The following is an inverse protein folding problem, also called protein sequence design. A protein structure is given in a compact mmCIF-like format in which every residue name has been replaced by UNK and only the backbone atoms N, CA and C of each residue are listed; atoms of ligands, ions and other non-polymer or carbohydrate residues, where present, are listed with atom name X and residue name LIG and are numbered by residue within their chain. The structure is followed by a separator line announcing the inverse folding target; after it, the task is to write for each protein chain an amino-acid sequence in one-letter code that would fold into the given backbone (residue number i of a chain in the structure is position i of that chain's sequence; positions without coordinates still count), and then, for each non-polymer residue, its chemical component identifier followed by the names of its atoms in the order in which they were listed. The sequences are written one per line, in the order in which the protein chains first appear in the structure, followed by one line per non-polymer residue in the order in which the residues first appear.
data_IF_440422935810
#
_entry.id   IF_440422935810
#
_cell.length_a   1.000
_cell.length_b   1.000
_cell.length_c   1.000
_cell.angle_alpha   90.00
_cell.angle_beta   90.00
_cell.angle_gamma   90.00
#
_symmetry.space_group_name_H-M   'P 1'
#
loop_
_entity.id
_entity.type
_entity.pdbx_description
1 polymer ?
#
# COMPACT_ATOMS: atom_id res chain seq x y z
N UNK A 1 -21.29 -6.18 6.43
CA UNK A 1 -20.64 -7.11 7.15
C UNK A 1 -21.45 -7.65 8.13
N UNK A 2 -21.65 -8.74 8.96
CA UNK A 2 -21.71 -9.20 9.93
C UNK A 2 -20.73 -8.75 11.13
N UNK A 3 -20.90 -8.87 11.97
CA UNK A 3 -19.75 -8.38 12.77
C UNK A 3 -18.93 -9.76 12.95
N UNK A 4 -18.08 -9.72 12.13
CA UNK A 4 -16.76 -10.71 12.67
C UNK A 4 -17.01 -11.14 13.66
N UNK A 5 -16.86 -12.86 13.78
CA UNK A 5 -16.68 -13.27 15.02
C UNK A 5 -15.10 -12.59 15.88
N UNK A 6 -15.29 -12.16 16.91
CA UNK A 6 -14.27 -11.69 18.03
C UNK A 6 -12.78 -12.95 18.34
N UNK A 7 -12.93 -13.35 17.27
CA UNK A 7 -11.32 -14.37 17.84
C UNK A 7 -10.34 -13.74 17.96
N UNK A 8 -10.45 -13.29 18.81
CA UNK A 8 -8.90 -12.54 19.37
C UNK A 8 -7.75 -13.01 19.26
N UNK A 9 -7.31 -14.14 19.24
CA UNK A 9 -6.46 -15.03 18.67
C UNK A 9 -5.93 -14.78 17.34
N UNK A 10 -6.31 -14.48 16.23
CA UNK A 10 -5.54 -14.36 15.15
C UNK A 10 -4.95 -12.80 14.69
N UNK A 11 -5.49 -12.14 15.69
CA UNK A 11 -4.54 -10.40 15.32
C UNK A 11 -3.17 -10.30 16.45
N UNK A 12 -3.00 -11.52 16.95
CA UNK A 12 -2.13 -11.24 17.93
C UNK A 12 -0.21 -11.47 17.18
N UNK A 13 -0.71 -12.03 15.97
CA UNK A 13 0.62 -12.56 15.47
C UNK A 13 1.04 -11.81 14.00
N UNK A 14 -0.05 -10.93 13.45
CA UNK A 14 0.31 -9.79 12.48
C UNK A 14 1.11 -8.66 13.07
N UNK A 15 2.07 -8.65 11.87
CA UNK A 15 2.96 -7.16 12.37
C UNK A 15 2.84 -6.76 10.63
N UNK A 16 3.82 -5.09 11.38
CA UNK A 16 3.84 -4.64 9.70
C UNK A 16 5.30 -4.23 9.48
N UNK A 17 5.83 -4.58 8.39
CA UNK A 17 7.28 -3.95 8.18
C UNK A 17 7.31 -3.26 6.85
N UNK A 18 8.10 -1.87 7.06
CA UNK A 18 8.21 -1.42 6.00
C UNK A 18 9.31 -1.68 5.28
N UNK A 19 9.79 -1.81 3.51
CA UNK A 19 10.89 -1.93 2.51
C UNK A 19 10.95 -0.56 1.75
N UNK A 20 12.16 -0.35 2.21
CA UNK A 20 12.73 0.43 1.15
C UNK A 20 13.96 -0.02 0.30
N UNK A 21 13.33 -0.55 -0.82
CA UNK A 21 13.64 -1.04 -1.53
C UNK A 21 15.06 -0.56 -2.84
N UNK A 22 16.50 -1.11 -3.05
CA UNK A 22 17.57 -0.11 -3.23
C UNK A 22 17.43 -0.64 -5.02
N UNK A 23 18.23 0.43 -6.11
CA UNK A 23 18.17 -0.25 -7.18
C UNK A 23 17.01 -1.11 -8.21
N UNK A 24 16.17 -0.08 -7.89
CA UNK A 24 14.49 -0.34 -8.94
C UNK A 24 14.66 -0.39 -10.20
N UNK A 25 14.81 0.67 -10.25
CA UNK A 25 15.89 1.38 -12.00
C UNK A 25 16.51 0.52 -12.67
N UNK A 26 16.19 0.94 -13.83
CA UNK A 26 17.48 0.17 -14.68
C UNK A 26 18.22 1.08 -15.02
N UNK A 27 19.65 0.52 -15.33
CA UNK A 27 20.82 1.50 -15.55
C UNK A 27 21.06 1.93 -17.24
N UNK A 28 20.60 0.58 -18.09
CA UNK A 28 20.41 0.84 -19.73
C UNK A 28 19.00 0.23 -20.03
N UNK A 29 19.10 -1.08 -20.17
CA UNK A 29 17.62 -1.64 -20.54
C UNK A 29 16.73 -2.40 -19.64
N UNK A 30 15.51 -1.89 -19.43
CA UNK A 30 14.51 -2.70 -18.31
C UNK A 30 14.66 -4.02 -18.90
N UNK A 31 15.18 -4.88 -18.64
CA UNK A 31 15.82 -6.21 -18.75
C UNK A 31 15.59 -7.36 -17.66
N UNK A 32 15.28 -8.77 -17.25
CA UNK A 32 15.24 -9.22 -16.57
C UNK A 32 16.65 -9.22 -15.60
N UNK A 33 17.86 -8.91 -16.20
CA UNK A 33 18.98 -8.93 -15.01
C UNK A 33 19.37 -7.32 -14.99
N UNK A 34 18.65 -5.95 -15.29
CA UNK A 34 19.15 -4.96 -14.99
C UNK A 34 17.22 -4.02 -15.15
N UNK A 35 16.97 -4.20 -13.93
CA UNK A 35 16.27 -4.20 -12.89
C UNK A 35 16.31 -4.59 -11.76
N UNK A 36 15.28 -4.05 -10.46
CA UNK A 36 14.34 -4.72 -9.36
C UNK A 36 15.94 -5.16 -8.94
N UNK A 37 16.86 -4.70 -8.40
CA UNK A 37 18.43 -5.57 -8.10
C UNK A 37 17.83 -6.03 -7.27
N UNK A 38 17.77 -4.81 -5.87
CA UNK A 38 17.66 -5.07 -4.26
C UNK A 38 16.30 -6.12 -4.01
N UNK A 39 14.83 -6.08 -5.20
CA UNK A 39 13.80 -6.61 -4.59
C UNK A 39 14.48 -8.50 -5.05
N UNK A 40 15.00 -9.14 -6.15
CA UNK A 40 16.01 -10.14 -6.66
C UNK A 40 16.48 -10.16 -5.30
N UNK A 41 17.40 -9.74 -4.85
CA UNK A 41 17.88 -10.06 -4.16
C UNK A 41 17.83 -10.41 -2.58
N UNK A 42 16.87 -9.23 -2.05
CA UNK A 42 15.97 -10.06 -0.78
C UNK A 42 14.87 -11.30 -0.90
N UNK A 43 14.13 -11.07 -2.35
CA UNK A 43 13.63 -12.62 -2.26
C UNK A 43 14.04 -13.45 -2.28
N UNK A 44 15.47 -13.43 -2.89
CA UNK A 44 16.38 -14.77 -3.23
C UNK A 44 17.06 -15.10 -1.72
N UNK A 45 17.15 -14.03 -0.62
CA UNK A 45 17.71 -14.48 0.64
C UNK A 45 16.52 -14.55 1.27
N UNK A 46 15.37 -14.26 1.64
CA UNK A 46 14.10 -14.52 2.69
C UNK A 46 13.74 -15.68 1.84
N UNK A 47 13.68 -16.34 0.72
CA UNK A 47 13.84 -18.01 0.61
C UNK A 47 14.11 -18.45 1.27
N UNK A 48 15.60 -18.75 1.79
CA UNK A 48 16.53 -19.42 1.85
C UNK A 48 16.64 -19.25 3.41
N UNK A 49 16.48 -17.71 4.17
CA UNK A 49 16.17 -17.70 5.33
C UNK A 49 15.18 -18.14 6.39
N UNK A 50 15.36 -18.66 7.30
CA UNK A 50 14.15 -19.49 8.29
C UNK A 50 13.63 -18.01 8.68
N UNK A 51 12.04 -17.85 9.28
CA UNK A 51 11.52 -16.89 10.27
C UNK A 51 12.03 -16.74 11.59
N UNK A 52 11.78 -15.94 11.83
CA UNK A 52 12.71 -15.90 13.31
C UNK A 52 12.12 -16.66 14.58
N UNK A 53 10.92 -16.54 14.35
CA UNK A 53 10.07 -17.24 15.16
C UNK A 53 9.76 -18.71 14.91
N UNK A 54 9.84 -19.32 13.87
CA UNK A 54 9.54 -20.52 13.64
C UNK A 54 10.50 -20.91 12.14
N UNK A 55 11.80 -21.68 12.98
CA UNK A 55 12.86 -22.49 11.62
C UNK A 55 12.28 -23.01 10.97
N UNK A 56 10.85 -23.49 10.84
CA UNK A 56 10.55 -24.50 9.79
C UNK A 56 9.77 -24.00 8.59
N UNK A 57 9.53 -22.26 8.80
CA UNK A 57 9.13 -21.40 7.99
C UNK A 57 9.95 -20.43 7.79
N UNK A 58 9.93 -20.50 6.09
CA UNK A 58 11.03 -19.28 5.48
C UNK A 58 10.15 -18.21 5.71
N UNK A 59 11.15 -17.20 5.89
CA UNK A 59 10.98 -15.59 5.83
C UNK A 59 9.95 -14.54 4.86
N UNK A 60 10.18 -15.34 3.78
CA UNK A 60 9.35 -15.00 2.82
C UNK A 60 8.07 -15.31 2.70
N UNK A 61 7.83 -16.87 3.45
CA UNK A 61 6.37 -17.22 3.63
C UNK A 61 5.31 -16.89 4.99
N UNK A 62 6.07 -15.83 5.60
CA UNK A 62 5.56 -15.22 6.75
C UNK A 62 5.04 -13.67 6.05
N UNK A 63 5.00 -13.43 4.65
CA UNK A 63 4.70 -12.31 4.21
C UNK A 63 3.34 -13.00 3.86
N UNK A 64 2.06 -11.88 4.74
CA UNK A 64 0.92 -12.32 4.44
C UNK A 64 0.55 -11.56 2.94
N UNK A 65 0.70 -9.88 2.87
CA UNK A 65 0.32 -9.31 1.92
C UNK A 65 1.57 -8.58 1.19
N UNK A 66 1.99 -8.18 0.01
CA UNK A 66 3.14 -7.28 -0.29
C UNK A 66 2.46 -5.86 -0.97
N UNK A 67 2.05 -5.04 -0.34
CA UNK A 67 1.36 -3.92 -0.74
C UNK A 67 2.48 -2.53 -1.08
N UNK A 68 2.81 -3.24 -2.38
CA UNK A 68 3.80 -1.85 -3.24
C UNK A 68 3.48 -0.36 -3.32
N UNK A 69 3.93 0.52 -3.16
CA UNK A 69 3.29 1.79 -3.55
C UNK A 69 4.41 2.66 -4.63
N UNK A 70 4.02 2.90 -5.86
CA UNK A 70 4.79 3.27 -6.88
C UNK A 70 3.96 4.00 -7.67
N UNK A 71 4.73 5.16 -8.25
CA UNK A 71 4.46 6.44 -9.11
C UNK A 71 3.11 7.44 -8.60
N UNK A 72 3.65 8.00 -7.12
CA UNK A 72 2.12 8.25 -6.43
C UNK A 72 2.52 9.62 -6.55
N UNK A 73 1.66 11.06 -6.66
CA UNK A 73 2.13 12.55 -5.96
C UNK A 73 1.46 13.22 -7.31
N UNK A 74 1.31 13.29 -8.62
CA UNK A 74 0.68 13.95 -9.51
C UNK A 74 -0.83 14.10 -9.74
N UNK A 75 -1.29 15.09 -10.14
CA UNK A 75 -2.69 15.17 -10.38
C UNK A 75 -3.53 13.95 -10.92
N UNK A 76 -2.71 13.42 -11.68
CA UNK A 76 -2.90 12.88 -12.70
C UNK A 76 -2.76 11.14 -11.97
N UNK A 77 -2.85 10.92 -11.02
CA UNK A 77 -2.63 9.78 -10.30
C UNK A 77 -3.74 9.15 -10.43
N UNK A 78 -4.01 8.06 -10.89
CA UNK A 78 -5.32 7.48 -10.77
C UNK A 78 -4.65 5.40 -10.17
N UNK A 79 -5.62 4.69 -9.42
CA UNK A 79 -4.77 3.27 -9.15
C UNK A 79 -6.19 2.28 -10.04
N UNK A 80 -5.84 1.48 -10.34
CA UNK A 80 -6.88 0.04 -10.92
C UNK A 80 -6.47 -1.24 -10.25
N UNK A 81 -7.60 -2.62 -10.15
CA UNK A 81 -7.26 -3.42 -9.71
C UNK A 81 -6.46 -4.21 -10.36
N UNK A 82 -5.07 -4.51 -10.08
CA UNK A 82 -4.12 -5.28 -10.53
C UNK A 82 -4.13 -6.79 -10.96
N UNK A 83 -4.32 -7.50 -9.88
CA UNK A 83 -4.66 -8.69 -9.23
C UNK A 83 -6.02 -9.31 -8.77
N UNK A 84 -6.43 -10.70 -9.10
CA UNK A 84 -7.54 -10.95 -8.53
C UNK A 84 -7.19 -11.38 -6.98
N UNK A 85 -6.11 -11.88 -6.92
CA UNK A 85 -5.78 -12.69 -5.75
C UNK A 85 -5.89 -11.45 -4.29
N UNK A 86 -5.77 -10.00 -4.86
CA UNK A 86 -6.14 -8.79 -4.04
C UNK A 86 -7.44 -7.65 -4.03
N UNK A 87 -8.12 -8.19 -4.71
CA UNK A 87 -8.96 -7.76 -5.07
C UNK A 87 -10.09 -7.23 -4.03
N UNK A 88 -10.14 -7.93 -2.78
CA UNK A 88 -10.82 -7.24 -1.73
C UNK A 88 -10.04 -6.31 -0.98
N UNK A 89 -8.55 -6.37 -1.24
CA UNK A 89 -8.28 -5.47 -0.43
C UNK A 89 -8.53 -4.08 -1.29
N UNK A 90 -8.09 -4.29 -2.37
CA UNK A 90 -8.51 -3.09 -3.47
C UNK A 90 -9.79 -2.66 -3.41
N UNK A 91 -10.99 -3.19 -3.41
CA UNK A 91 -12.13 -3.03 -3.28
C UNK A 91 -12.31 -2.33 -1.54
N UNK A 92 -11.62 -2.67 -0.84
CA UNK A 92 -11.94 -1.90 0.58
C UNK A 92 -11.04 -0.61 0.45
N UNK A 93 -9.95 -0.21 -0.18
CA UNK A 93 -9.49 1.07 -0.59
C UNK A 93 -10.48 1.98 -1.50
N UNK A 94 -10.96 1.45 -2.56
CA UNK A 94 -12.50 1.91 -3.41
C UNK A 94 -13.80 2.52 -2.25
N UNK A 95 -13.93 1.29 -1.58
CA UNK A 95 -14.64 1.93 0.01
C UNK A 95 -14.52 2.94 0.53
N UNK A 96 -13.10 2.44 1.29
CA UNK A 96 -12.24 3.68 2.51
C UNK A 96 -12.59 5.29 1.56
N UNK A 97 -12.31 5.02 0.21
CA UNK A 97 -12.19 6.78 -0.53
C UNK A 97 -13.45 6.98 -0.37
N UNK A 98 -14.79 6.21 -1.12
CA UNK A 98 -16.02 7.03 -1.38
C UNK A 98 -16.75 7.11 0.08
N UNK A 99 -16.17 6.40 1.40
CA UNK A 99 -16.47 7.12 2.74
C UNK A 99 -16.08 7.95 2.98
N UNK A 100 -14.84 8.66 2.95
CA UNK A 100 -13.68 9.80 3.59
C UNK A 100 -14.76 11.12 2.55
N UNK A 101 -14.63 10.72 1.15
CA UNK A 101 -15.28 11.59 0.60
C UNK A 101 -16.57 12.06 0.54
N UNK A 102 -17.62 11.32 0.91
CA UNK A 102 -18.77 11.07 0.99
C UNK A 102 -19.03 12.32 2.88
N UNK A 103 -18.21 12.21 3.26
CA UNK A 103 -18.36 12.52 4.45
C UNK A 103 -17.45 13.61 4.80
N UNK A 104 -16.57 14.14 3.51
CA UNK A 104 -16.32 15.37 3.59
C UNK A 104 -14.97 15.32 4.62
N UNK A 105 -14.44 14.01 4.37
CA UNK A 105 -12.92 14.20 5.29
C UNK A 105 -11.76 13.99 4.42
N UNK A 106 -12.16 14.05 2.95
CA UNK A 106 -10.88 14.47 1.60
C UNK A 106 -11.00 15.97 1.41
N UNK A 107 -9.77 16.67 1.08
CA UNK A 107 -9.86 17.99 0.34
C UNK A 107 -10.42 18.40 -0.39
N UNK A 108 -10.97 17.20 -1.71
CA UNK A 108 -11.67 17.24 -2.73
C UNK A 108 -10.92 17.83 -3.47
N UNK A 109 -9.96 18.59 -3.55
CA UNK A 109 -8.89 19.94 -4.39
C UNK A 109 -8.32 19.03 -5.66
N UNK A 110 -8.88 17.61 -6.18
CA UNK A 110 -8.26 16.92 -7.31
C UNK A 110 -9.71 16.47 -7.99
N UNK A 111 -9.78 16.27 -8.89
CA UNK A 111 -11.03 15.53 -9.87
C UNK A 111 -10.59 14.06 -9.67
N UNK A 112 -11.71 13.49 -9.26
CA UNK A 112 -12.60 12.56 -9.38
C UNK A 112 -11.86 11.13 -8.37
N UNK A 113 -11.93 9.80 -8.14
CA UNK A 113 -11.41 9.07 -7.25
C UNK A 113 -10.26 8.64 -7.73
N UNK A 114 -9.35 8.72 -6.54
CA UNK A 114 -7.69 8.15 -6.63
C UNK A 114 -8.27 6.54 -7.11
N UNK A 115 -8.89 6.06 -6.64
CA UNK A 115 -9.06 4.37 -6.69
C UNK A 115 -10.11 4.34 -7.48
N UNK A 116 -10.03 3.86 -8.86
CA UNK A 116 -10.92 3.33 -9.71
C UNK A 116 -11.65 2.00 -9.69
N UNK A 117 -13.04 1.72 -10.70
CA UNK A 117 -13.20 0.43 -10.36
C UNK A 117 -12.86 -0.51 -11.37
N UNK A 118 -11.90 -0.01 -12.44
CA UNK A 118 -11.28 -0.44 -13.74
C UNK A 118 -10.38 -1.83 -13.16
N UNK A 119 -10.75 -2.75 -13.91
CA UNK A 119 -9.45 -3.28 -14.10
C UNK A 119 -8.66 -2.99 -14.68
N UNK A 120 -6.98 -3.28 -14.14
CA UNK A 120 -5.91 -3.41 -14.49
C UNK A 120 -5.25 -4.64 -15.36
N UNK A 121 -4.38 -4.36 -16.42
CA UNK A 121 -3.68 -5.80 -17.24
C UNK A 121 -2.55 -6.36 -16.29
N UNK A 122 -2.31 -5.91 -15.15
CA UNK A 122 -1.57 -6.70 -14.30
C UNK A 122 -0.31 -6.73 -14.74
N UNK A 123 0.29 -6.55 -16.05
CA UNK A 123 1.77 -7.10 -16.44
C UNK A 123 2.81 -5.63 -16.00
N UNK A 124 2.23 -4.71 -14.86
CA UNK A 124 3.65 -3.93 -14.85
C UNK A 124 4.86 -4.53 -14.31
N UNK A 125 5.71 -4.54 -14.51
CA UNK A 125 7.13 -5.08 -14.08
C UNK A 125 7.33 -4.34 -13.02
N UNK A 126 7.91 -4.66 -11.06
CA UNK A 126 7.72 -3.65 -10.81
C UNK A 126 8.86 -4.62 -9.69
N UNK A 127 9.28 -3.99 -8.63
CA UNK A 127 10.13 -4.78 -7.63
C UNK A 127 8.98 -5.61 -6.22
N UNK A 128 7.39 -6.24 -7.15
CA UNK A 128 6.74 -7.28 -6.73
C UNK A 128 7.18 -8.22 -7.11
N UNK A 129 7.64 -8.26 -8.24
CA UNK A 129 7.66 -9.83 -9.57
C UNK A 129 8.51 -10.84 -8.61
N UNK A 130 9.90 -10.27 -7.98
CA UNK A 130 10.56 -11.38 -7.55
C UNK A 130 9.31 -11.94 -6.42
N UNK A 131 8.88 -11.52 -5.50
CA UNK A 131 8.00 -11.80 -4.50
C UNK A 131 6.72 -12.82 -4.80
N UNK A 132 6.32 -12.24 -6.02
CA UNK A 132 5.34 -12.94 -6.70
C UNK A 132 5.58 -14.23 -7.12
N UNK A 133 6.25 -14.28 -8.20
CA UNK A 133 7.05 -15.53 -8.02
C UNK A 133 7.48 -16.87 -7.05
N UNK A 134 7.37 -16.80 -6.01
CA UNK A 134 7.83 -17.27 -4.51
C UNK A 134 6.27 -17.28 -4.00
N UNK A 135 5.33 -16.78 -4.39
CA UNK A 135 3.70 -17.05 -4.16
C UNK A 135 3.03 -16.26 -2.77
N UNK A 136 4.07 -14.35 -2.73
CA UNK A 136 3.35 -13.69 -2.15
C UNK A 136 2.65 -13.20 -3.09
N UNK A 137 1.10 -12.97 -2.19
CA UNK A 137 0.25 -12.10 -2.55
C UNK A 137 0.69 -10.75 -2.51
N UNK A 138 0.34 -10.13 -4.01
CA UNK A 138 0.55 -8.33 -3.99
C UNK A 138 -0.41 -7.54 -4.03
N UNK A 139 -1.14 -6.75 -3.73
CA UNK A 139 -1.23 -5.27 -3.61
C UNK A 139 -0.56 -4.36 -4.27
N UNK A 140 -0.72 -3.97 -5.82
CA UNK A 140 0.11 -3.23 -6.40
C UNK A 140 -0.40 -1.87 -6.68
N UNK A 141 0.11 -0.57 -5.85
CA UNK A 141 -0.99 0.08 -6.26
C UNK A 141 0.15 1.11 -6.80
N UNK A 142 -0.01 0.90 -8.33
CA UNK A 142 0.87 1.87 -8.99
C UNK A 142 -0.20 2.57 -10.24
N UNK A 143 -0.13 4.10 -10.37
CA UNK A 143 -0.55 4.89 -10.92
C UNK A 143 -0.74 3.96 -12.49
N UNK A 144 -1.97 3.79 -12.84
CA UNK A 144 -2.48 3.60 -14.56
C UNK A 144 -3.29 4.55 -14.97
N UNK A 145 -3.43 5.15 -15.93
CA UNK A 145 -1.94 5.40 -16.34
C UNK A 145 -0.61 5.69 -15.91
N UNK A 146 0.28 5.40 -16.55
CA UNK A 146 1.49 6.41 -15.26
C UNK A 146 1.82 7.87 -15.53
N UNK A 147 2.37 8.70 -14.22
CA UNK A 147 1.85 10.26 -14.38
C UNK A 147 2.77 10.64 -15.71
N UNK A 148 2.20 11.72 -16.07
CA UNK A 148 2.71 12.48 -17.44
C UNK A 148 4.16 12.75 -17.33
N UNK A 149 4.68 12.86 -15.78
CA UNK A 149 5.90 13.38 -15.89
C UNK A 149 6.84 12.19 -16.02
N UNK A 150 6.41 11.03 -15.71
CA UNK A 150 7.34 9.69 -15.56
C UNK A 150 8.25 9.63 -16.56
N UNK A 151 9.69 9.35 -15.76
CA UNK A 151 11.18 9.47 -16.72
C UNK A 151 10.93 10.59 -17.43
N UNK A 152 10.31 11.42 -17.47
CA UNK A 152 10.88 12.96 -17.59
C UNK A 152 11.78 14.15 -16.56
N UNK A 153 12.66 14.96 -16.85
CA UNK A 153 13.31 15.87 -15.89
C UNK A 153 12.39 16.37 -15.56
N UNK A 154 10.75 16.59 -15.28
CA UNK A 154 9.65 17.24 -14.84
C UNK A 154 9.21 16.45 -13.97
N UNK A 155 9.69 14.97 -13.30
CA UNK A 155 9.32 14.76 -12.63
C UNK A 155 10.01 15.10 -10.81
N UNK A 156 9.78 16.22 -10.53
CA UNK A 156 10.45 16.74 -9.64
C UNK A 156 9.15 17.82 -8.77
N UNK A 157 9.47 18.58 -7.82
CA UNK A 157 8.86 18.99 -6.84
C UNK A 157 7.38 19.86 -7.41
N UNK A 158 7.85 20.49 -8.00
CA UNK A 158 6.74 21.66 -9.02
C UNK A 158 5.58 20.54 -9.31
N UNK A 159 5.40 19.45 -9.88
CA UNK A 159 4.64 18.44 -10.35
C UNK A 159 3.60 18.02 -9.40
N UNK A 160 3.75 17.79 -8.27
CA UNK A 160 3.16 17.17 -7.46
C UNK A 160 1.90 18.22 -7.06
N UNK A 161 1.44 17.63 -6.79
CA UNK A 161 -0.36 17.36 -6.44
C UNK A 161 -0.42 17.40 -4.33
N UNK A 162 -0.02 18.43 -3.75
CA UNK A 162 -0.36 18.19 -2.26
C UNK A 162 -1.52 17.77 -2.03
N UNK A 163 -2.62 18.26 -2.38
CA UNK A 163 -4.34 17.57 -1.85
C UNK A 163 -3.94 16.44 -2.42
N UNK A 164 -4.08 15.97 -3.58
CA UNK A 164 -3.86 14.74 -3.69
C UNK A 164 -3.76 13.63 -2.72
N UNK A 165 -2.23 14.13 -2.38
CA UNK A 165 -1.11 13.32 -1.70
C UNK A 165 -1.67 13.33 -0.35
N UNK A 166 -2.59 14.16 0.59
CA UNK A 166 -2.64 14.68 1.90
C UNK A 166 -4.15 13.39 1.62
N UNK A 167 -5.01 13.54 0.40
CA UNK A 167 -6.20 12.23 0.11
C UNK A 167 -5.75 10.92 0.29
N UNK A 168 -4.60 10.90 -0.58
CA UNK A 168 -4.35 9.10 -1.04
C UNK A 168 -4.07 8.78 0.73
N UNK A 169 -2.63 9.78 1.44
CA UNK A 169 -2.54 9.78 2.75
C UNK A 169 -3.49 9.32 4.04
N UNK A 170 -4.90 9.96 3.53
CA UNK A 170 -5.60 9.84 4.74
C UNK A 170 -6.43 8.36 4.48
N UNK A 171 -6.56 8.26 2.89
CA UNK A 171 -7.05 6.89 2.69
C UNK A 171 -6.54 5.64 2.94
N UNK A 172 -4.87 5.50 2.22
CA UNK A 172 -4.39 4.71 3.18
C UNK A 172 -4.05 4.28 4.85
N UNK A 173 -4.27 5.57 5.33
CA UNK A 173 -3.61 5.49 7.12
C UNK A 173 -4.97 4.83 7.67
N UNK A 174 -6.33 4.74 6.55
CA UNK A 174 -7.72 4.19 7.17
C UNK A 174 -7.40 2.95 7.08
N UNK A 175 -7.12 2.34 5.99
CA UNK A 175 -6.75 1.20 4.90
C UNK A 175 -5.94 0.30 6.00
N UNK A 176 -4.87 1.01 6.56
CA UNK A 176 -3.86 -0.10 7.29
C UNK A 176 -4.64 0.02 8.46
N UNK A 177 -5.15 1.42 9.13
CA UNK A 177 -5.60 1.26 10.37
C UNK A 177 -6.44 -0.28 10.64
N UNK A 178 -7.03 -0.32 9.49
CA UNK A 178 -8.79 -1.64 9.20
C UNK A 178 -7.84 -2.64 9.02
N UNK A 179 -6.94 -2.77 8.53
CA UNK A 179 -6.29 -4.11 8.25
C UNK A 179 -5.40 -4.36 9.14
N UNK A 180 -4.65 -4.01 10.02
CA UNK A 180 -3.73 -4.43 11.20
C UNK A 180 -5.02 -4.47 12.44
N UNK A 181 -6.35 -4.06 12.07
CA UNK A 181 -7.54 -4.18 13.20
C UNK A 181 -7.35 -3.21 14.64
N UNK A 182 -6.78 -2.21 14.14
CA UNK A 182 -6.20 -1.03 15.12
C UNK A 182 -7.24 -0.07 15.53
N UNK A 183 -7.59 0.03 16.97
CA UNK A 183 -8.70 0.65 17.81
C UNK A 183 -7.89 2.05 17.84
N UNK A 184 -8.72 3.53 17.68
CA UNK A 184 -8.19 4.71 18.24
C UNK A 184 -7.97 4.20 19.66
N UNK A 185 -6.74 5.17 20.21
CA UNK A 185 -6.54 5.20 21.77
C UNK A 185 -8.13 5.75 22.07
N UNK A 186 -8.57 4.98 23.43
CA UNK A 186 -9.31 5.47 24.19
C UNK A 186 -9.06 6.79 24.53
N UNK A 187 -8.89 7.75 24.13
CA UNK A 187 -8.61 9.21 25.09
C UNK A 187 -9.70 9.60 26.26
N UNK A 188 -9.60 8.94 27.26
CA UNK A 188 -10.48 9.36 28.14
C UNK A 188 -10.24 11.06 28.30
N UNK A 189 -11.73 11.59 27.70
CA UNK A 189 -11.62 12.98 27.45
C UNK A 189 -11.19 13.68 28.83
N UNK A 190 -10.17 14.29 28.86
CA UNK A 190 -9.46 14.99 29.95
C UNK A 190 -10.59 15.78 30.79
N UNK A 191 -11.30 15.61 31.33
CA UNK A 191 -12.40 16.12 31.75
C UNK A 191 -11.61 17.25 32.72
N UNK A 192 -11.51 18.31 32.20
CA UNK A 192 -11.25 19.34 32.98
C UNK A 192 -11.81 19.57 34.46
N UNK A 193 -11.24 19.13 35.36
CA UNK A 193 -11.89 19.53 36.81
C UNK A 193 -12.18 20.66 36.86
N UNK A 194 -12.99 21.21 36.56
CA UNK A 194 -13.38 22.90 37.15
C UNK A 194 -13.09 22.67 39.15
N UNK A 195 -11.91 22.89 39.27
CA UNK A 195 -11.55 23.02 40.81
C UNK A 195 -12.70 24.44 40.75
N UNK A 196 -14.24 24.52 41.23
CA UNK A 196 -14.48 25.59 42.10
C UNK A 196 -13.84 26.05 43.53
N UNK A 197 -13.61 27.03 43.70
CA UNK A 197 -13.28 27.27 44.71
C UNK A 197 -14.42 28.56 45.01
#
# INVERSE_FOLDING_TARGET
MEKGSTDKSSVSDLTLQLLFLDGEEAFKDWTATDSIYGARHLASKWERESDNKDPNVKKISSIREFILLDLIGTTDTQFNQQFESTQELYKHLVKIEGHLRSNKYLTGGHKGPIFSSQIGWGGIEDDHVPFMRRGVEVLHLISTPFPSVWHQPQDDWSHLDFNLIDDFSRIFRVFVSNLLHLQPEARSCRKKKNSEL
#
